data_IF_348474658878
#
_entry.id   IF_348474658878
#
_cell.length_a   1.000
_cell.length_b   1.000
_cell.length_c   1.000
_cell.angle_alpha   90.00
_cell.angle_beta   90.00
_cell.angle_gamma   90.00
#
_symmetry.space_group_name_H-M   'P 1'
#
loop_
_entity.id
_entity.type
_entity.pdbx_description
1 polymer ?
#
# COMPACT_ATOMS: atom_id res chain seq x y z
N UNK A 1 -11.03 12.69 -20.23
CA UNK A 1 -11.25 13.24 -18.95
C UNK A 1 -10.09 13.24 -18.25
N UNK A 2 -10.07 14.55 -17.38
CA UNK A 2 -9.17 14.71 -16.75
C UNK A 2 -9.28 14.40 -15.51
N UNK A 3 -8.31 13.73 -14.73
CA UNK A 3 -8.59 12.75 -13.80
C UNK A 3 -7.82 13.96 -12.30
N UNK A 4 -8.35 14.86 -11.50
CA UNK A 4 -8.30 14.57 -10.41
C UNK A 4 -7.29 14.03 -9.84
N UNK A 5 -6.17 14.47 -9.16
CA UNK A 5 -5.07 13.64 -7.96
C UNK A 5 -4.92 14.72 -6.86
N UNK A 6 -5.67 14.71 -5.63
CA UNK A 6 -5.13 15.57 -4.21
C UNK A 6 -4.13 14.66 -3.62
N UNK A 7 -3.18 14.99 -2.92
CA UNK A 7 -2.93 14.59 -1.41
C UNK A 7 -3.25 15.25 -0.77
N UNK A 8 -3.41 15.02 0.86
CA UNK A 8 -3.85 15.21 1.88
C UNK A 8 -3.03 14.96 3.22
N UNK A 9 -2.52 15.94 4.07
CA UNK A 9 -2.62 17.07 4.02
C UNK A 9 -1.59 17.88 2.83
N UNK A 10 -2.27 18.88 2.67
CA UNK A 10 -1.50 19.41 1.34
C UNK A 10 -0.45 20.14 1.27
N UNK A 11 0.34 20.30 2.50
CA UNK A 11 1.40 20.21 2.96
C UNK A 11 2.96 19.44 3.33
N UNK A 12 1.68 18.24 2.98
CA UNK A 12 2.70 16.84 3.64
C UNK A 12 3.70 17.11 2.54
N UNK A 13 4.61 16.70 3.24
CA UNK A 13 6.70 17.14 2.44
C UNK A 13 7.27 16.30 1.35
N UNK A 14 6.17 15.46 1.06
CA UNK A 14 6.31 13.87 -0.15
C UNK A 14 5.39 14.15 -1.09
N UNK A 15 4.36 15.09 -1.05
CA UNK A 15 3.11 15.02 -1.65
C UNK A 15 3.45 15.62 -2.88
N UNK A 16 4.36 16.68 -3.57
CA UNK A 16 4.99 16.57 -4.48
C UNK A 16 5.70 15.27 -5.23
N UNK A 17 6.15 14.60 -4.80
CA UNK A 17 6.30 13.41 -5.18
C UNK A 17 5.59 11.99 -5.65
N UNK A 18 4.73 12.04 -4.85
CA UNK A 18 4.14 11.10 -5.05
C UNK A 18 2.75 10.99 -5.84
N UNK A 19 2.59 12.41 -6.04
CA UNK A 19 1.33 12.99 -7.24
C UNK A 19 1.66 12.04 -8.59
N UNK A 20 2.77 12.01 -9.09
CA UNK A 20 3.52 11.90 -10.32
C UNK A 20 3.11 10.10 -10.44
N UNK A 21 3.68 9.56 -9.00
CA UNK A 21 3.52 8.39 -9.13
C UNK A 21 2.08 7.86 -9.40
N UNK A 22 1.19 8.11 -8.45
CA UNK A 22 -0.23 8.04 -8.52
C UNK A 22 -0.99 8.55 -9.66
N UNK A 23 -0.73 9.13 -10.56
CA UNK A 23 -0.76 9.29 -11.67
C UNK A 23 -0.28 8.28 -12.88
N UNK A 24 0.89 7.82 -12.46
CA UNK A 24 1.32 6.70 -13.32
C UNK A 24 0.82 5.63 -13.25
N UNK A 25 0.41 4.98 -12.00
CA UNK A 25 -0.65 3.98 -11.29
C UNK A 25 -1.88 3.89 -11.84
N UNK A 26 -2.43 5.38 -11.43
CA UNK A 26 -4.17 5.27 -12.25
C UNK A 26 -4.00 5.43 -13.69
N UNK A 27 -2.55 5.31 -14.40
CA UNK A 27 -2.77 5.49 -16.04
C UNK A 27 -2.91 3.91 -16.04
N UNK A 28 -1.81 3.20 -15.65
CA UNK A 28 -1.55 2.08 -15.97
C UNK A 28 -2.97 1.03 -15.48
N UNK A 29 -3.52 1.35 -14.20
CA UNK A 29 -4.79 0.69 -14.55
C UNK A 29 -5.89 0.89 -14.92
N UNK A 30 -5.81 2.51 -15.71
CA UNK A 30 -7.00 2.75 -16.05
C UNK A 30 -8.16 3.66 -15.25
N UNK A 31 -7.79 3.92 -14.29
CA UNK A 31 -8.97 4.23 -13.65
C UNK A 31 -9.91 5.47 -13.81
N UNK A 32 -8.83 6.24 -14.54
CA UNK A 32 -9.75 7.41 -15.18
C UNK A 32 -10.98 7.27 -15.98
N UNK A 33 -11.10 5.89 -16.10
CA UNK A 33 -12.45 5.20 -16.67
C UNK A 33 -13.65 5.48 -15.51
N UNK A 34 -13.50 5.40 -14.53
CA UNK A 34 -14.24 5.44 -13.75
C UNK A 34 -14.44 6.46 -12.90
N UNK A 35 -12.74 6.63 -12.68
CA UNK A 35 -12.74 7.56 -11.19
C UNK A 35 -12.54 9.04 -12.07
N UNK A 36 -12.99 10.10 -11.25
CA UNK A 36 -12.80 11.55 -11.91
C UNK A 36 -12.32 12.66 -10.40
N UNK A 37 -12.18 11.81 -9.51
CA UNK A 37 -10.76 12.16 -8.42
C UNK A 37 -10.23 11.22 -7.81
N UNK A 38 -8.98 10.80 -7.46
CA UNK A 38 -8.57 10.28 -6.32
C UNK A 38 -7.80 11.44 -5.33
N UNK A 39 -8.20 11.11 -4.33
CA UNK A 39 -7.61 11.65 -2.91
C UNK A 39 -6.87 10.77 -2.02
N UNK A 40 -5.52 10.56 -1.92
CA UNK A 40 -4.81 10.34 -0.86
C UNK A 40 -4.73 10.61 0.48
N UNK A 41 -5.12 10.65 1.60
CA UNK A 41 -5.26 10.79 2.53
C UNK A 41 -3.69 10.15 3.40
N UNK A 42 -3.07 10.59 3.72
CA UNK A 42 -2.16 10.28 4.50
C UNK A 42 -1.56 10.89 5.81
N UNK A 43 -2.06 10.28 6.52
CA UNK A 43 -2.46 10.56 8.26
C UNK A 43 -1.14 9.84 9.32
N UNK A 44 -1.28 10.24 9.97
CA UNK A 44 -0.24 9.65 10.94
C UNK A 44 -1.01 9.58 12.16
N UNK A 45 -1.74 8.62 12.28
CA UNK A 45 -2.93 7.67 13.50
C UNK A 45 -2.09 6.39 13.46
N UNK A 46 -1.31 6.50 14.70
CA UNK A 46 -0.36 5.47 14.94
C UNK A 46 -0.96 4.11 15.21
N UNK A 47 -2.53 4.58 15.81
CA UNK A 47 -3.78 2.97 15.95
C UNK A 47 -4.22 2.20 14.93
N UNK A 48 -3.18 2.61 13.44
CA UNK A 48 -3.85 1.47 12.62
C UNK A 48 -2.86 1.46 11.29
N UNK A 49 -2.22 1.25 11.15
CA UNK A 49 -1.00 0.36 10.02
C UNK A 49 -1.60 0.45 8.26
N UNK A 50 -3.05 -0.41 8.86
CA UNK A 50 -3.98 -0.47 7.31
C UNK A 50 -3.93 0.45 6.89
N UNK A 51 -4.35 0.56 5.19
CA UNK A 51 -5.06 1.45 4.48
C UNK A 51 -6.47 0.87 4.12
N UNK A 52 -7.06 2.73 4.07
CA UNK A 52 -8.69 2.20 4.00
C UNK A 52 -8.73 3.02 2.98
N UNK A 53 -9.94 2.04 2.11
CA UNK A 53 -10.20 2.70 1.05
C UNK A 53 -12.33 3.49 1.14
N UNK A 54 -12.39 3.93 0.53
CA UNK A 54 -14.16 4.88 0.25
C UNK A 54 -14.03 5.31 -0.77
N UNK A 55 -14.65 4.39 -1.24
CA UNK A 55 -15.22 4.67 -3.30
C UNK A 55 -16.72 5.73 -2.61
N UNK A 56 -16.82 7.05 -3.06
CA UNK A 56 -17.95 7.56 -2.93
C UNK A 56 -18.66 7.95 -4.62
N UNK A 57 -19.74 7.86 -4.58
CA UNK A 57 -20.95 8.08 -5.67
C UNK A 57 -20.31 7.01 -7.05
N UNK A 58 -19.19 6.29 -6.80
CA UNK A 58 -18.59 5.35 -7.95
C UNK A 58 -17.84 6.27 -8.51
N UNK A 59 -17.16 7.42 -8.70
CA UNK A 59 -16.41 8.50 -9.21
C UNK A 59 -15.43 8.88 -8.56
N UNK A 60 -15.44 8.94 -7.03
CA UNK A 60 -14.31 9.58 -5.95
C UNK A 60 -13.56 8.54 -5.39
N UNK A 61 -12.61 8.47 -5.41
CA UNK A 61 -11.42 7.35 -4.42
C UNK A 61 -10.82 8.48 -3.27
N UNK A 62 -11.47 8.10 -1.87
CA UNK A 62 -10.77 8.50 -0.87
C UNK A 62 -9.84 6.81 -0.55
N UNK A 63 -8.31 7.23 -0.58
CA UNK A 63 -7.47 6.20 0.34
C UNK A 63 -6.40 6.93 1.25
N UNK A 64 -6.44 5.98 2.58
CA UNK A 64 -6.47 6.66 3.96
C UNK A 64 -5.19 5.86 4.24
N UNK A 65 -4.10 6.64 4.32
CA UNK A 65 -2.50 5.51 4.60
C UNK A 65 -1.81 6.23 5.51
N UNK A 66 -1.18 5.17 6.01
CA UNK A 66 -0.01 5.98 6.75
C UNK A 66 1.27 6.32 6.12
N UNK A 67 2.22 7.64 6.64
CA UNK A 67 3.12 8.01 5.76
C UNK A 67 4.19 6.75 5.75
N UNK A 68 4.14 5.47 6.67
CA UNK A 68 5.24 4.64 6.43
C UNK A 68 5.16 3.85 4.59
N UNK A 69 4.17 3.26 4.40
CA UNK A 69 4.10 3.31 3.22
C UNK A 69 4.52 3.95 2.18
N UNK A 70 5.26 5.33 2.61
CA UNK A 70 6.27 5.76 1.40
C UNK A 70 7.43 6.47 1.50
N UNK A 71 7.67 5.75 3.23
CA UNK A 71 9.03 5.64 3.96
C UNK A 71 9.94 4.62 3.44
N UNK A 72 11.13 4.83 3.58
CA UNK A 72 12.19 3.44 3.72
C UNK A 72 11.53 2.74 5.16
N UNK A 73 12.02 1.75 5.65
CA UNK A 73 12.00 1.01 6.53
C UNK A 73 13.11 2.00 6.96
N UNK A 74 13.24 2.24 7.82
CA UNK A 74 13.98 2.30 9.13
C UNK A 74 14.28 1.72 9.87
N UNK A 75 14.51 0.50 9.26
CA UNK A 75 15.48 -0.17 10.41
C UNK A 75 16.08 0.43 10.91
N UNK A 76 15.71 0.58 12.20
CA UNK A 76 16.76 0.19 13.49
C UNK A 76 17.30 -0.79 13.64
N UNK A 77 18.69 -0.26 12.62
CA UNK A 77 19.21 -1.84 12.37
C UNK A 77 19.66 -2.34 13.70
N UNK A 78 18.90 -2.91 13.92
CA UNK A 78 19.20 -4.32 14.87
C UNK A 78 20.11 -5.06 13.92
N UNK A 79 20.99 -4.94 13.55
CA UNK A 79 22.25 -5.96 13.06
C UNK A 79 22.37 -6.84 14.42
N UNK A 80 21.44 -7.70 14.50
CA UNK A 80 22.18 -8.88 15.17
C UNK A 80 23.19 -9.16 14.45
N UNK A 81 24.61 -9.46 14.93
CA UNK A 81 25.60 -9.72 14.12
C UNK A 81 25.31 -11.33 14.67
N UNK A 82 24.60 -12.51 13.87
CA UNK A 82 24.87 -13.83 13.48
C UNK A 82 25.36 -14.20 14.85
N UNK A 83 25.50 -15.03 15.74
CA UNK A 83 26.37 -15.99 16.71
C UNK A 83 27.13 -16.53 16.10
N UNK A 84 27.92 -17.14 16.91
CA UNK A 84 28.91 -18.17 16.39
C UNK A 84 28.27 -19.21 16.01
N UNK A 85 27.24 -19.48 16.75
CA UNK A 85 26.03 -20.82 17.39
C UNK A 85 24.59 -20.28 16.75
N UNK A 86 23.88 -21.34 16.00
CA UNK A 86 22.31 -20.61 15.99
C UNK A 86 21.70 -20.92 17.18
N UNK A 87 21.93 -21.63 18.67
CA UNK A 87 21.38 -21.10 19.39
C UNK A 87 21.93 -19.86 20.53
N UNK A 88 23.11 -19.60 20.01
CA UNK A 88 23.29 -18.45 20.62
C UNK A 88 22.48 -17.06 20.20
N UNK A 89 22.15 -16.20 21.36
CA UNK A 89 21.43 -14.60 20.75
C UNK A 89 22.61 -14.11 21.02
N UNK A 90 22.81 -13.04 19.64
CA UNK A 90 24.03 -12.39 19.18
C UNK A 90 23.67 -10.66 20.32
N UNK A 91 24.66 -10.41 20.50
CA UNK A 91 25.04 -9.10 20.85
C UNK A 91 24.12 -8.24 20.53
N UNK A 92 23.04 -7.87 21.15
CA UNK A 92 22.18 -6.25 20.84
C UNK A 92 22.78 -5.35 20.51
N UNK A 93 22.55 -4.96 19.88
CA UNK A 93 23.39 -3.65 19.56
C UNK A 93 22.50 -2.73 20.10
N UNK A 94 22.79 -1.57 20.37
CA UNK A 94 21.74 -0.39 21.19
C UNK A 94 20.76 0.00 19.86
N UNK A 95 19.94 0.26 18.98
CA UNK A 95 19.23 1.34 18.08
C UNK A 95 20.01 2.54 18.00
N UNK A 96 21.21 2.53 16.98
CA UNK A 96 21.15 4.10 16.28
C UNK A 96 20.10 5.02 16.63
N UNK A 97 20.28 6.25 16.79
CA UNK A 97 19.81 7.32 16.49
C UNK A 97 18.76 7.32 15.29
N UNK A 98 17.13 6.90 15.40
CA UNK A 98 16.55 6.94 14.86
C UNK A 98 16.56 8.23 13.61
N UNK A 99 17.16 8.28 12.43
CA UNK A 99 17.18 8.69 11.29
C UNK A 99 15.95 8.82 10.68
N UNK A 100 15.32 10.52 10.27
CA UNK A 100 14.05 10.16 9.60
C UNK A 100 14.13 9.22 8.45
N UNK A 101 12.67 9.15 7.91
CA UNK A 101 12.75 7.51 6.97
C UNK A 101 13.13 8.25 5.70
N UNK A 102 13.82 7.77 5.59
CA UNK A 102 13.83 8.70 3.71
C UNK A 102 12.73 8.39 2.78
N UNK A 103 11.87 9.04 1.97
CA UNK A 103 10.91 9.05 1.21
C UNK A 103 11.56 7.46 0.24
N UNK A 104 10.75 6.81 -0.34
CA UNK A 104 11.08 5.34 -1.46
C UNK A 104 10.20 5.36 -2.16
N UNK A 105 10.39 5.85 -3.09
CA UNK A 105 9.50 5.75 -4.70
C UNK A 105 9.15 4.47 -5.25
N UNK A 106 10.26 3.78 -4.67
CA UNK A 106 10.13 1.85 -5.19
C UNK A 106 9.02 1.33 -4.43
N UNK A 107 8.63 1.97 -2.54
CA UNK A 107 7.45 1.63 -2.12
C UNK A 107 6.13 1.59 -2.44
N UNK A 108 6.25 3.35 -2.67
CA UNK A 108 5.23 4.29 -2.95
C UNK A 108 4.51 3.34 -4.37
N UNK A 109 5.67 3.19 -5.09
CA UNK A 109 5.19 2.53 -6.83
C UNK A 109 4.24 1.41 -6.58
N UNK A 110 4.84 0.55 -5.52
CA UNK A 110 4.51 -0.94 -5.23
C UNK A 110 3.05 -0.61 -4.55
N UNK A 111 3.03 -0.09 -3.24
CA UNK A 111 2.15 0.36 -2.82
C UNK A 111 0.60 0.45 -3.07
N UNK A 112 0.89 1.83 -4.50
CA UNK A 112 -0.03 2.97 -5.25
C UNK A 112 -0.46 1.71 -6.01
N UNK A 113 0.23 0.89 -6.54
CA UNK A 113 -0.25 -0.59 -7.73
C UNK A 113 -1.13 -1.37 -7.44
N UNK A 114 -0.79 -1.77 -5.86
CA UNK A 114 -1.57 -2.90 -5.25
C UNK A 114 -2.87 -2.05 -4.99
N UNK A 115 -3.04 -0.78 -4.10
CA UNK A 115 -4.09 -0.37 -4.26
C UNK A 115 -5.29 -0.21 -5.32
N UNK A 116 -4.76 0.53 -6.33
CA UNK A 116 -5.24 0.79 -7.34
C UNK A 116 -5.54 -0.05 -8.69
N UNK A 117 -5.23 -1.40 -8.24
CA UNK A 117 -5.47 -2.61 -8.58
C UNK A 117 -6.97 -2.90 -8.31
N UNK A 118 -6.64 -3.20 -6.86
CA UNK A 118 -7.83 -3.71 -6.25
C UNK A 118 -9.36 -2.70 -6.38
N UNK A 119 -9.15 -1.70 -6.66
CA UNK A 119 -9.91 -0.29 -6.44
C UNK A 119 -10.34 -0.51 -7.97
N UNK A 120 -9.56 -1.09 -9.06
CA UNK A 120 -10.08 -1.52 -10.29
C UNK A 120 -10.92 -2.67 -10.36
N UNK A 121 -10.67 -3.44 -9.51
CA UNK A 121 -11.71 -4.83 -9.55
C UNK A 121 -12.66 -5.05 -8.58
N UNK A 122 -12.49 -3.85 -7.76
CA UNK A 122 -14.00 -3.38 -7.51
C UNK A 122 -15.21 -2.74 -8.00
N UNK A 123 -14.10 -1.91 -9.12
CA UNK A 123 -15.30 -1.08 -9.76
C UNK A 123 -15.56 -1.82 -10.65
N UNK A 124 -14.83 -2.54 -11.54
CA UNK A 124 -15.19 -3.45 -12.28
C UNK A 124 -16.17 -4.73 -12.21
N UNK A 125 -16.40 -5.15 -10.62
CA UNK A 125 -17.63 -6.18 -9.72
C UNK A 125 -16.57 -7.50 -9.90
N UNK A 126 -15.53 -7.25 -9.94
CA UNK A 126 -14.86 -8.54 -10.31
C UNK A 126 -14.49 -9.02 -8.54
N UNK A 127 -14.38 -8.29 -7.97
CA UNK A 127 -14.50 -7.90 -6.26
C UNK A 127 -15.76 -7.61 -6.08
N UNK A 128 -16.45 -7.89 -4.80
CA UNK A 128 -17.82 -7.39 -4.27
C UNK A 128 -17.84 -7.98 -3.20
N UNK A 129 -16.72 -6.61 -1.95
CA UNK A 129 -16.37 -7.10 -0.77
C UNK A 129 -17.66 -6.96 0.17
N UNK A 130 -19.08 -6.82 -0.05
CA UNK A 130 -20.00 -6.64 0.01
C UNK A 130 -20.81 -8.29 0.36
N UNK A 131 -20.27 -9.16 -0.37
CA UNK A 131 -20.46 -10.44 -0.61
C UNK A 131 -19.31 -11.36 0.19
N UNK A 132 -17.98 -10.71 1.15
CA UNK A 132 -17.13 -11.04 1.96
C UNK A 132 -18.01 -11.46 3.31
N UNK A 133 -18.09 -12.29 3.97
CA UNK A 133 -18.56 -12.40 5.19
C UNK A 133 -18.07 -12.08 6.32
N UNK A 134 -17.92 -11.10 7.26
CA UNK A 134 -17.25 -9.64 7.99
C UNK A 134 -16.60 -10.86 8.50
N UNK A 135 -16.64 -12.18 9.05
CA UNK A 135 -16.18 -13.29 9.99
C UNK A 135 -14.63 -13.57 9.06
N UNK A 136 -14.36 -13.48 7.45
CA UNK A 136 -13.21 -13.92 6.67
C UNK A 136 -12.46 -12.29 6.04
N UNK A 137 -13.29 -11.10 6.83
CA UNK A 137 -12.91 -10.28 5.88
C UNK A 137 -11.22 -9.97 5.87
N UNK A 138 -10.96 -10.21 7.66
CA UNK A 138 -9.33 -9.93 7.20
C UNK A 138 -8.43 -11.29 6.37
N UNK A 139 -8.87 -12.58 6.51
CA UNK A 139 -8.43 -13.62 5.80
C UNK A 139 -8.25 -13.39 4.46
N UNK A 140 -10.07 -12.49 3.54
CA UNK A 140 -9.94 -12.56 2.47
C UNK A 140 -8.63 -11.24 1.97
N UNK A 141 -8.63 -10.55 2.86
CA UNK A 141 -7.66 -9.12 2.95
C UNK A 141 -6.39 -9.72 2.70
N UNK A 142 -6.02 -10.31 3.38
CA UNK A 142 -4.37 -11.05 3.52
C UNK A 142 -4.54 -12.05 1.86
N UNK A 143 -5.77 -12.44 1.74
CA UNK A 143 -5.18 -13.82 0.98
C UNK A 143 -5.52 -13.01 -0.99
N UNK A 144 -5.80 -11.67 -0.70
CA UNK A 144 -5.90 -10.85 -1.65
C UNK A 144 -4.64 -10.35 -1.85
N UNK A 145 -4.70 -9.85 -0.78
CA UNK A 145 -2.86 -9.23 -1.04
C UNK A 145 -1.40 -9.82 -1.24
N UNK A 146 -2.10 -11.39 -1.31
CA UNK A 146 -0.54 -12.03 -1.58
C UNK A 146 -1.54 -12.54 -3.20
N UNK A 147 -2.25 -12.46 -3.50
CA UNK A 147 -2.97 -12.92 -4.60
C UNK A 147 -2.58 -11.61 -5.72
N UNK A 148 -3.15 -10.41 -5.23
CA UNK A 148 -2.84 -9.03 -6.10
C UNK A 148 -0.89 -9.07 -6.08
N UNK A 149 -0.05 -9.24 -5.41
CA UNK A 149 1.12 -8.72 -5.38
C UNK A 149 1.94 -10.14 -6.68
N UNK A 150 1.17 -11.07 -6.78
CA UNK A 150 1.26 -11.95 -7.68
C UNK A 150 0.02 -13.00 -8.20
N UNK A 151 -0.68 -11.87 -9.07
CA UNK A 151 -1.68 -12.80 -10.24
C UNK A 151 -0.61 -14.09 -10.28
N UNK A 152 -1.16 -14.88 -9.72
CA UNK A 152 -0.84 -16.54 -9.56
C UNK A 152 -0.64 -16.42 -10.51
N UNK A 153 0.93 -17.30 -11.59
CA UNK A 153 0.67 -17.95 -12.36
C UNK A 153 0.43 -18.98 -12.26
N UNK A 154 -0.81 -18.78 -12.91
CA UNK A 154 -1.54 -20.42 -13.02
C UNK A 154 -0.85 -21.58 -12.99
N UNK A 155 0.45 -21.43 -14.03
CA UNK A 155 1.46 -22.08 -13.81
C UNK A 155 2.47 -22.24 -12.68
N UNK A 156 2.00 -22.02 -11.86
CA UNK A 156 2.82 -22.34 -10.48
C UNK A 156 2.36 -22.78 -9.32
N UNK A 157 1.12 -22.65 -8.86
CA UNK A 157 0.05 -23.03 -7.95
C UNK A 157 0.48 -24.80 -8.33
N UNK A 158 0.63 -25.91 -7.37
CA UNK A 158 0.21 -27.29 -7.36
C UNK A 158 -0.27 -28.02 -8.12
N UNK A 159 -0.24 -28.54 -9.02
CA UNK A 159 -1.61 -28.78 -9.42
C UNK A 159 -2.20 -28.72 -11.13
N UNK A 160 -1.21 -27.86 -11.39
CA UNK A 160 -1.40 -27.27 -13.28
C UNK A 160 -0.04 -27.40 -13.96
#
# INVERSE_FOLDING_TARGET
MTQRIVILPTDWQYGERLIPLARAASAQHELWRWLTEIALIVDDVAADERSWLGICDRTELNLYCHEDLFLRDSAASLTMRPASLPWELGERRDPDPVTPAAFSARKAERYLHHQFLAVKDILAGVVRPEEVPRKLAESYQEAWAVTVDGRLRRAAMPGH
#
